data_IF_838728198905
#
_entry.id   IF_838728198905
#
_cell.length_a   1.000
_cell.length_b   1.000
_cell.length_c   1.000
_cell.angle_alpha   90.00
_cell.angle_beta   90.00
_cell.angle_gamma   90.00
#
_symmetry.space_group_name_H-M   'P 1'
#
loop_
_entity.id
_entity.type
_entity.pdbx_description
1 polymer ?
#
# COMPACT_ATOMS: atom_id res chain seq x y z
N UNK A 1 -31.02 -35.11 47.93
CA UNK A 1 -31.36 -35.56 46.76
C UNK A 1 -31.20 -34.13 45.47
N UNK A 2 -32.04 -33.55 46.04
CA UNK A 2 -32.17 -32.80 45.03
C UNK A 2 -31.06 -31.21 44.42
N UNK A 3 -30.17 -31.40 45.73
CA UNK A 3 -28.91 -30.38 45.79
C UNK A 3 -27.97 -30.65 45.30
N UNK A 4 -27.98 -31.76 45.20
CA UNK A 4 -26.70 -32.47 44.39
C UNK A 4 -26.82 -32.34 43.10
N UNK A 5 -27.99 -32.92 42.60
CA UNK A 5 -28.22 -32.59 41.28
C UNK A 5 -28.20 -31.48 40.23
N UNK A 6 -28.52 -30.08 41.04
CA UNK A 6 -28.69 -28.82 40.56
C UNK A 6 -27.04 -28.56 40.48
N UNK A 7 -26.33 -29.01 41.22
CA UNK A 7 -24.63 -28.79 41.23
C UNK A 7 -23.99 -29.74 39.95
N UNK A 8 -24.42 -30.81 39.92
CA UNK A 8 -23.95 -31.46 38.63
C UNK A 8 -24.42 -31.00 37.46
N UNK A 9 -25.17 -30.55 37.12
CA UNK A 9 -25.71 -30.04 36.10
C UNK A 9 -25.76 -28.34 35.38
N UNK A 10 -24.97 -27.65 36.98
CA UNK A 10 -24.40 -26.40 36.46
C UNK A 10 -23.08 -26.64 35.90
N UNK A 11 -22.34 -27.36 36.33
CA UNK A 11 -20.97 -27.81 35.95
C UNK A 11 -20.94 -28.61 34.87
N UNK A 12 -21.72 -28.79 34.36
CA UNK A 12 -21.88 -29.51 32.76
C UNK A 12 -22.61 -28.67 31.90
N UNK A 13 -23.43 -27.29 32.51
CA UNK A 13 -22.99 -26.44 31.29
C UNK A 13 -22.14 -25.54 31.14
N UNK A 14 -21.06 -25.25 32.66
CA UNK A 14 -20.03 -24.40 32.60
C UNK A 14 -19.15 -24.82 31.66
N UNK A 15 -19.23 -26.28 31.76
CA UNK A 15 -17.96 -26.84 30.83
C UNK A 15 -18.71 -27.25 29.25
N UNK A 16 -20.17 -27.16 28.64
CA UNK A 16 -19.78 -26.71 27.81
C UNK A 16 -19.69 -25.64 27.29
N UNK A 17 -20.21 -24.30 27.75
CA UNK A 17 -19.68 -23.18 27.45
C UNK A 17 -18.36 -22.90 27.29
N UNK A 18 -17.41 -23.39 27.81
CA UNK A 18 -15.92 -23.48 27.93
C UNK A 18 -15.44 -24.07 26.65
N UNK A 19 -15.72 -25.29 26.49
CA UNK A 19 -15.62 -25.88 25.53
C UNK A 19 -16.16 -25.24 24.27
N UNK A 20 -17.18 -24.64 23.79
CA UNK A 20 -17.81 -23.62 22.86
C UNK A 20 -16.94 -22.43 22.78
N UNK A 21 -16.04 -21.91 23.90
CA UNK A 21 -15.51 -20.77 23.71
C UNK A 21 -14.02 -21.44 23.29
N UNK A 22 -13.71 -22.19 23.25
CA UNK A 22 -12.47 -22.64 22.99
C UNK A 22 -12.60 -22.69 21.88
N UNK A 23 -13.52 -23.56 21.09
CA UNK A 23 -13.46 -23.83 19.55
C UNK A 23 -13.90 -22.78 18.70
N UNK A 24 -14.38 -21.77 19.42
CA UNK A 24 -14.56 -20.43 18.44
C UNK A 24 -13.36 -19.94 18.88
N UNK A 25 -12.56 -19.84 19.41
CA UNK A 25 -11.40 -19.14 19.96
C UNK A 25 -10.12 -19.72 18.40
N UNK A 26 -10.66 -21.42 18.74
CA UNK A 26 -9.70 -21.91 17.75
C UNK A 26 -10.08 -21.63 16.20
N UNK A 27 -10.97 -21.59 16.04
CA UNK A 27 -12.24 -21.32 14.52
C UNK A 27 -11.51 -19.95 14.34
N UNK A 28 -11.78 -18.83 15.01
CA UNK A 28 -10.95 -17.43 14.73
C UNK A 28 -9.69 -17.87 14.66
N UNK A 29 -9.03 -18.39 15.34
CA UNK A 29 -7.46 -18.66 15.49
C UNK A 29 -7.24 -19.14 13.74
N UNK A 30 -7.60 -20.24 13.58
CA UNK A 30 -7.68 -21.06 12.15
C UNK A 30 -7.81 -19.99 10.99
N UNK A 31 -9.08 -19.07 11.02
CA UNK A 31 -9.66 -18.61 10.38
C UNK A 31 -8.17 -16.97 10.42
N UNK A 32 -8.07 -16.58 11.18
CA UNK A 32 -7.03 -15.30 11.23
C UNK A 32 -5.51 -16.08 10.42
N UNK A 33 -5.07 -17.07 11.06
CA UNK A 33 -4.05 -18.22 10.30
C UNK A 33 -4.50 -18.29 8.81
N UNK A 34 -5.49 -18.75 8.08
CA UNK A 34 -5.66 -18.87 6.69
C UNK A 34 -5.44 -17.45 5.76
N UNK A 35 -6.21 -16.34 6.93
CA UNK A 35 -6.32 -14.88 6.12
C UNK A 35 -4.72 -14.38 6.59
N UNK A 36 -3.76 -15.00 7.33
CA UNK A 36 -2.33 -14.46 7.00
C UNK A 36 -1.19 -15.21 6.35
N UNK A 37 -2.03 -16.12 5.75
CA UNK A 37 -0.93 -17.25 4.84
C UNK A 37 -1.24 -16.14 3.42
N UNK A 38 -1.81 -15.11 3.38
CA UNK A 38 -1.92 -14.22 1.89
C UNK A 38 -0.76 -13.15 2.03
N UNK A 39 0.31 -12.88 1.51
CA UNK A 39 1.00 -11.77 1.33
C UNK A 39 0.79 -11.40 0.20
N UNK A 40 0.14 -10.38 0.58
CA UNK A 40 -0.29 -9.03 0.07
C UNK A 40 0.69 -8.68 -1.16
N UNK A 41 0.11 -8.63 -2.08
CA UNK A 41 1.18 -8.00 -3.82
C UNK A 41 0.93 -7.07 -4.22
N UNK A 42 2.24 -5.90 -4.35
CA UNK A 42 1.44 -4.58 -4.50
C UNK A 42 2.52 -4.23 -5.42
N UNK A 43 1.67 -4.23 -7.03
CA UNK A 43 2.12 -3.48 -8.12
C UNK A 43 2.55 -2.19 -7.97
N UNK A 44 4.25 -2.31 -7.58
CA UNK A 44 4.82 -1.20 -7.66
C UNK A 44 5.03 0.23 -9.32
N UNK A 45 4.04 1.15 -8.89
CA UNK A 45 3.79 2.20 -9.77
C UNK A 45 3.03 1.19 -11.07
N UNK A 46 2.22 0.41 -10.74
CA UNK A 46 1.75 -0.31 -12.08
C UNK A 46 2.75 -1.67 -12.39
N UNK A 47 2.70 -1.91 -12.92
CA UNK A 47 3.78 -3.31 -13.59
C UNK A 47 5.21 -2.64 -14.39
N UNK A 48 5.67 -1.86 -14.17
CA UNK A 48 6.41 -0.58 -14.31
C UNK A 48 7.74 -1.38 -14.93
N UNK A 49 7.88 -2.63 -14.70
CA UNK A 49 8.86 -3.22 -15.24
C UNK A 49 8.48 -4.28 -16.50
N UNK A 50 7.11 -3.44 -17.25
CA UNK A 50 6.73 -4.22 -18.72
C UNK A 50 6.11 -2.75 -19.83
N UNK A 51 5.54 -2.12 -18.50
CA UNK A 51 5.06 -0.83 -19.00
C UNK A 51 5.62 0.08 -18.24
N UNK A 52 4.85 1.97 -18.63
CA UNK A 52 5.89 2.78 -18.49
C UNK A 52 5.34 3.40 -17.13
N UNK A 53 5.72 3.30 -16.14
CA UNK A 53 5.97 3.88 -14.63
C UNK A 53 3.98 5.02 -14.62
N UNK A 54 3.85 4.77 -13.71
CA UNK A 54 2.55 5.41 -13.13
C UNK A 54 1.32 5.67 -14.11
N UNK A 55 1.16 5.04 -15.19
CA UNK A 55 0.41 5.19 -16.07
C UNK A 55 -1.04 4.48 -16.32
N UNK A 56 -1.91 4.55 -16.61
CA UNK A 56 -3.30 3.61 -16.86
C UNK A 56 -2.63 2.65 -17.35
N UNK A 57 -1.83 2.19 -18.56
CA UNK A 57 -1.50 1.19 -19.54
C UNK A 57 -0.83 0.20 -18.18
N UNK A 58 0.31 0.98 -17.37
CA UNK A 58 1.30 0.16 -16.54
C UNK A 58 0.17 -0.72 -14.80
N UNK A 59 -0.81 0.31 -14.64
CA UNK A 59 -2.22 0.07 -14.14
C UNK A 59 -2.67 -1.17 -14.23
N UNK A 60 -3.33 -0.89 -15.35
CA UNK A 60 -4.28 -2.17 -16.05
C UNK A 60 -3.19 -3.23 -16.15
N UNK A 61 -2.37 -3.13 -16.62
CA UNK A 61 -1.65 -4.29 -16.60
C UNK A 61 -1.16 -5.01 -15.33
N UNK A 62 -0.54 -4.18 -14.34
CA UNK A 62 -0.46 -4.72 -12.99
C UNK A 62 -1.64 -5.29 -12.22
N UNK A 63 -2.79 -5.17 -12.98
CA UNK A 63 -4.31 -6.55 -12.43
C UNK A 63 -4.44 -7.13 -13.00
N UNK A 64 -3.90 -6.76 -14.51
CA UNK A 64 -3.76 -8.24 -15.24
C UNK A 64 -3.09 -9.18 -14.80
N UNK A 65 -2.04 -9.36 -14.20
CA UNK A 65 -0.78 -10.00 -13.49
C UNK A 65 -1.60 -10.28 -11.82
N UNK A 66 -2.59 -9.98 -11.41
CA UNK A 66 -3.00 -10.33 -10.25
C UNK A 66 -2.62 -9.74 -8.72
N UNK A 67 -2.09 -8.39 -9.13
CA UNK A 67 -1.46 -7.97 -8.19
C UNK A 67 -2.54 -7.30 -7.20
N UNK A 68 -2.35 -7.68 -5.92
CA UNK A 68 -4.11 -6.95 -5.12
C UNK A 68 -4.00 -5.23 -4.94
N UNK A 69 -3.11 -4.55 -4.77
CA UNK A 69 -2.94 -3.05 -4.74
C UNK A 69 -2.33 -2.85 -6.07
N UNK A 70 -3.10 -1.53 -6.42
CA UNK A 70 -2.44 -0.76 -7.89
C UNK A 70 -1.40 0.33 -6.45
N UNK A 71 0.01 0.46 -6.89
CA UNK A 71 0.56 1.72 -6.14
C UNK A 71 0.72 2.89 -7.12
N UNK A 72 0.59 3.91 -6.51
CA UNK A 72 0.12 5.40 -6.87
C UNK A 72 1.28 6.13 -5.89
N UNK A 73 2.13 6.73 -6.35
CA UNK A 73 2.88 8.04 -6.01
C UNK A 73 2.20 9.25 -5.92
N UNK A 74 1.74 10.26 -5.26
CA UNK A 74 1.41 11.21 -6.01
C UNK A 74 2.28 12.47 -5.13
N UNK A 75 2.22 13.60 -6.41
CA UNK A 75 2.98 14.50 -6.44
C UNK A 75 1.89 15.70 -7.06
N UNK A 76 1.78 16.98 -6.54
CA UNK A 76 0.68 17.82 -6.68
C UNK A 76 1.40 18.89 -7.57
N UNK A 77 0.49 19.68 -8.67
CA UNK A 77 0.55 20.30 -9.42
C UNK A 77 0.54 21.95 -9.14
N UNK A 78 1.46 22.79 -9.61
CA UNK A 78 0.73 24.17 -9.42
C UNK A 78 -0.46 24.64 -9.18
N UNK A 79 -1.20 24.16 -9.69
CA UNK A 79 -2.83 24.87 -9.87
C UNK A 79 -3.63 23.17 -8.87
N UNK A 80 -3.13 22.73 -7.89
CA UNK A 80 -3.92 21.93 -6.91
C UNK A 80 -4.10 20.28 -7.14
N UNK A 81 -3.60 20.27 -8.23
CA UNK A 81 -4.38 18.15 -9.05
C UNK A 81 -2.98 17.25 -8.16
N UNK A 82 -3.66 16.45 -8.07
CA UNK A 82 -3.07 15.13 -7.49
C UNK A 82 -2.57 14.66 -9.01
N UNK A 83 -1.27 14.21 -9.06
CA UNK A 83 -1.28 13.34 -10.16
C UNK A 83 -0.32 11.80 -9.71
N UNK A 84 -0.01 11.12 -10.95
CA UNK A 84 0.53 9.58 -10.53
C UNK A 84 2.37 10.19 -10.69
N UNK A 85 2.82 10.65 -9.94
CA UNK A 85 4.26 10.52 -10.44
C UNK A 85 5.34 9.89 -9.30
N UNK A 86 6.51 9.37 -9.55
CA UNK A 86 7.47 9.55 -7.67
C UNK A 86 8.59 10.67 -7.51
N UNK A 87 8.91 10.97 -9.03
CA UNK A 87 10.11 12.43 -9.02
C UNK A 87 9.00 12.93 -8.80
N UNK A 88 10.00 14.12 -8.12
CA UNK A 88 9.00 15.54 -7.86
C UNK A 88 9.80 16.55 -8.55
N UNK A 89 10.04 16.13 -10.30
CA UNK A 89 10.25 16.37 -11.47
C UNK A 89 9.71 15.94 -12.38
N UNK A 90 9.75 16.07 -13.92
CA UNK A 90 9.28 15.90 -14.92
C UNK A 90 10.45 15.33 -15.54
N UNK A 91 11.30 15.39 -15.47
CA UNK A 91 13.00 15.10 -16.40
C UNK A 91 13.04 13.56 -16.71
N UNK A 92 12.60 12.89 -15.85
CA UNK A 92 12.95 11.15 -16.05
C UNK A 92 11.81 10.97 -16.45
N UNK A 93 10.69 10.75 -16.54
CA UNK A 93 9.72 10.07 -16.92
C UNK A 93 8.61 10.58 -18.22
N UNK A 94 9.24 11.87 -18.20
CA UNK A 94 8.37 12.38 -19.26
C UNK A 94 9.30 13.30 -20.67
N UNK A 95 8.86 14.04 -21.61
CA UNK A 95 9.59 15.04 -22.68
C UNK A 95 9.58 16.43 -21.89
N UNK A 96 9.09 16.63 -21.05
CA UNK A 96 9.27 18.09 -20.20
C UNK A 96 10.56 17.75 -18.83
N UNK A 97 10.37 18.48 -18.62
CA UNK A 97 11.27 19.61 -17.19
C UNK A 97 11.27 20.17 -16.38
N UNK A 98 11.64 20.51 -15.20
CA UNK A 98 11.69 21.03 -14.22
C UNK A 98 10.75 20.08 -12.95
N UNK A 99 10.32 21.09 -11.91
CA UNK A 99 9.48 21.07 -10.61
C UNK A 99 7.78 20.57 -11.16
N UNK A 100 7.18 19.57 -10.33
CA UNK A 100 5.82 19.46 -10.54
C UNK A 100 5.29 20.53 -10.21
N UNK A 101 5.99 20.84 -9.16
CA UNK A 101 4.86 22.00 -8.03
C UNK A 101 5.20 23.63 -8.90
N UNK A 102 5.80 23.54 -10.18
CA UNK A 102 6.14 24.27 -10.85
C UNK A 102 4.56 24.82 -11.89
N UNK A 103 4.22 23.63 -12.37
CA UNK A 103 3.83 23.49 -13.58
C UNK A 103 1.97 23.17 -13.36
N UNK A 104 1.25 23.78 -14.19
CA UNK A 104 -0.24 23.30 -13.93
C UNK A 104 -0.57 21.92 -14.48
N UNK A 105 -1.64 21.38 -14.50
CA UNK A 105 -1.83 19.98 -15.01
C UNK A 105 -2.03 20.09 -16.70
N UNK A 106 -2.61 21.46 -17.21
CA UNK A 106 -2.65 21.58 -18.50
C UNK A 106 -1.43 21.61 -19.26
N UNK A 107 -0.69 22.09 -18.68
CA UNK A 107 0.97 21.87 -18.82
C UNK A 107 1.28 20.44 -19.01
N UNK A 108 1.58 19.77 -17.97
CA UNK A 108 1.84 18.71 -17.74
C UNK A 108 0.92 17.32 -18.25
N UNK A 109 -0.21 17.42 -18.30
CA UNK A 109 -1.61 17.10 -19.82
C UNK A 109 -0.59 16.48 -21.68
N UNK A 110 0.05 17.84 -21.74
CA UNK A 110 0.54 17.85 -22.87
C UNK A 110 1.95 17.61 -23.34
N UNK A 111 2.50 16.54 -22.05
CA UNK A 111 3.92 16.16 -21.95
C UNK A 111 3.56 14.54 -22.65
N UNK A 112 4.41 13.64 -22.97
CA UNK A 112 4.60 11.99 -23.21
C UNK A 112 5.08 11.71 -22.27
N UNK A 113 4.84 10.70 -21.24
CA UNK A 113 5.09 9.57 -20.15
C UNK A 113 5.32 8.33 -20.55
N UNK A 114 5.09 8.42 -22.15
CA UNK A 114 5.28 6.67 -22.11
C UNK A 114 6.83 6.58 -23.20
N UNK A 115 7.41 7.22 -24.04
CA UNK A 115 8.49 7.30 -25.03
C UNK A 115 9.71 7.13 -24.31
N UNK A 116 9.95 7.36 -22.85
CA UNK A 116 11.08 7.36 -21.97
C UNK A 116 11.09 5.89 -21.84
N UNK A 117 10.04 4.92 -22.40
CA UNK A 117 10.13 3.24 -21.27
C UNK A 117 10.31 2.58 -22.37
N UNK A 118 10.19 2.83 -24.13
CA UNK A 118 10.36 2.97 -25.23
C UNK A 118 11.86 2.51 -25.32
N UNK A 119 12.12 4.24 -25.02
CA UNK A 119 13.84 4.17 -25.16
C UNK A 119 14.65 3.32 -24.07
N UNK A 120 14.07 3.43 -23.75
CA UNK A 120 15.12 2.03 -22.02
C UNK A 120 14.31 1.04 -22.13
N UNK A 121 13.43 0.68 -22.74
CA UNK A 121 13.64 -0.82 -22.54
C UNK A 121 13.17 -1.37 -24.25
N UNK A 122 14.05 -1.33 -25.20
CA UNK A 122 13.25 -1.17 -26.43
C UNK A 122 12.60 -2.64 -27.49
N UNK A 123 13.25 -4.02 -26.19
CA UNK A 123 12.92 -5.51 -26.45
C UNK A 123 11.00 -5.51 -26.35
N UNK A 124 10.39 -4.22 -25.08
CA UNK A 124 9.33 -4.47 -24.68
C UNK A 124 8.73 -3.08 -25.09
N UNK A 125 9.14 -2.16 -26.27
CA UNK A 125 9.06 -1.02 -26.89
C UNK A 125 7.66 -1.45 -27.01
N UNK A 126 6.32 -0.32 -27.16
CA UNK A 126 4.79 -0.53 -27.98
C UNK A 126 4.54 0.53 -27.83
N UNK A 127 4.05 0.51 -29.40
CA UNK A 127 3.81 2.03 -30.22
C UNK A 127 2.53 2.66 -29.35
N UNK A 128 1.42 2.12 -28.46
CA UNK A 128 0.72 2.00 -27.38
C UNK A 128 1.16 3.16 -26.38
N UNK A 129 2.23 2.63 -26.26
CA UNK A 129 3.28 3.50 -24.91
C UNK A 129 3.53 5.23 -25.44
N UNK A 130 3.40 5.30 -26.59
CA UNK A 130 3.93 6.69 -27.38
C UNK A 130 2.60 7.46 -26.90
N UNK A 131 3.04 8.68 -26.45
CA UNK A 131 2.11 10.27 -25.96
C UNK A 131 1.32 9.70 -25.24
N UNK A 132 1.53 8.60 -24.18
CA UNK A 132 0.37 8.43 -23.07
C UNK A 132 0.72 9.60 -22.32
N UNK A 133 -0.01 9.79 -21.19
CA UNK A 133 -0.18 11.03 -20.27
C UNK A 133 0.03 10.71 -19.11
N UNK A 134 0.49 11.77 -18.19
CA UNK A 134 0.32 11.69 -16.57
C UNK A 134 -0.88 11.51 -16.19
N UNK A 135 -1.69 10.80 -15.38
CA UNK A 135 -2.71 10.66 -15.01
C UNK A 135 -3.06 11.26 -13.59
N UNK A 136 -4.08 11.92 -13.78
CA UNK A 136 -4.40 12.48 -12.28
C UNK A 136 -4.78 11.14 -11.40
N UNK A 137 -5.38 11.15 -9.92
CA UNK A 137 -5.62 10.28 -9.32
C UNK A 137 -7.51 10.15 -9.58
N UNK A 138 -7.83 11.26 -9.97
CA UNK A 138 -9.15 11.38 -10.09
C UNK A 138 -9.12 9.85 -11.75
N UNK A 139 -8.32 10.22 -12.83
CA UNK A 139 -8.55 9.98 -13.81
C UNK A 139 -8.33 8.33 -13.58
N UNK A 140 -7.38 7.98 -12.73
CA UNK A 140 -6.78 6.24 -12.40
C UNK A 140 -8.57 5.86 -11.24
N UNK A 141 -9.09 6.50 -10.62
CA UNK A 141 -10.11 5.97 -10.12
C UNK A 141 -11.67 6.04 -11.05
N UNK A 142 -11.38 6.83 -11.74
CA UNK A 142 -12.43 6.72 -12.72
C UNK A 142 -12.19 5.36 -13.71
N UNK A 143 -10.88 5.40 -13.88
CA UNK A 143 -10.42 3.70 -14.95
C UNK A 143 -10.80 2.32 -14.55
N UNK A 144 -10.58 2.62 -13.21
CA UNK A 144 -10.59 1.62 -12.07
C UNK A 144 -11.03 1.15 -10.73
N UNK A 145 -12.38 2.11 -10.36
CA UNK A 145 -13.47 2.18 -9.65
C UNK A 145 -12.88 1.55 -8.65
N UNK A 146 -14.25 0.82 -7.94
CA UNK A 146 -14.34 0.03 -6.73
C UNK A 146 -13.74 -1.20 -6.81
N UNK A 147 -13.30 -1.49 -8.17
CA UNK A 147 -13.16 -2.77 -8.41
C UNK A 147 -11.31 -3.07 -8.35
N UNK A 148 -10.59 -1.98 -8.35
CA UNK A 148 -9.62 -1.98 -7.59
C UNK A 148 -8.95 -1.92 -6.22
N UNK A 149 -8.09 -1.68 -5.88
CA UNK A 149 -7.51 -1.37 -4.52
C UNK A 149 -6.48 -0.65 -4.38
N UNK A 150 -6.17 0.23 -3.80
CA UNK A 150 -4.90 1.56 -4.32
C UNK A 150 -4.04 1.61 -3.24
N UNK A 151 -2.86 1.25 -3.22
CA UNK A 151 -1.80 1.50 -2.28
C UNK A 151 -1.36 2.98 -2.91
N UNK A 152 -1.67 4.43 -1.53
CA UNK A 152 -0.94 5.59 -2.06
C UNK A 152 0.12 5.86 -1.30
N UNK A 153 0.86 6.17 -1.94
CA UNK A 153 2.31 7.44 -1.40
C UNK A 153 1.56 8.72 -1.25
N UNK A 154 1.59 9.55 -0.70
CA UNK A 154 1.85 11.26 -0.76
C UNK A 154 3.30 11.47 -0.25
N UNK A 155 4.15 11.72 -1.76
CA UNK A 155 5.52 11.70 -1.65
C UNK A 155 5.81 13.62 -1.69
N UNK A 156 6.91 13.76 -0.85
CA UNK A 156 7.17 14.99 -0.09
C UNK A 156 6.10 16.15 -0.03
N UNK A 157 5.09 15.20 1.28
CA UNK A 157 4.10 16.32 1.30
C UNK A 157 4.34 17.73 2.10
N UNK A 158 5.51 17.75 2.55
CA UNK A 158 5.99 19.09 3.16
C UNK A 158 6.16 20.19 1.73
N UNK A 159 6.18 19.98 0.74
CA UNK A 159 6.59 20.77 -0.23
C UNK A 159 5.10 21.02 -0.97
N UNK A 160 3.90 20.40 -0.63
CA UNK A 160 2.46 20.65 -1.17
C UNK A 160 1.36 20.90 0.10
N UNK A 161 0.90 22.07 -0.14
CA UNK A 161 0.76 23.11 1.38
C UNK A 161 -1.01 22.18 1.19
N UNK A 162 -1.53 21.44 1.81
CA UNK A 162 -3.37 20.97 2.03
C UNK A 162 -3.48 19.38 0.88
N UNK A 163 -1.84 18.81 0.93
CA UNK A 163 -2.21 17.42 0.28
C UNK A 163 -2.64 16.48 0.60
N UNK A 164 -2.88 16.71 1.85
CA UNK A 164 -3.65 15.54 2.64
C UNK A 164 -5.08 15.44 2.77
N UNK A 165 -5.33 16.26 2.85
CA UNK A 165 -6.64 17.59 2.54
C UNK A 165 -7.48 17.00 0.98
N UNK A 166 -6.80 17.41 0.29
CA UNK A 166 -7.30 17.06 -1.26
C UNK A 166 -7.52 15.46 -1.39
N UNK A 167 -6.43 14.45 -1.29
CA UNK A 167 -6.18 13.28 -1.26
C UNK A 167 -7.66 12.47 -0.57
N UNK A 168 -7.67 13.35 0.39
CA UNK A 168 -8.83 12.82 1.14
C UNK A 168 -10.14 13.46 0.87
N UNK A 169 -10.17 14.59 0.23
CA UNK A 169 -11.82 15.63 -0.46
C UNK A 169 -11.83 14.46 -2.03
N UNK A 170 -10.41 13.85 -2.60
CA UNK A 170 -11.21 13.06 -3.90
C UNK A 170 -11.52 11.34 -3.47
N UNK A 171 -10.68 10.93 -2.14
CA UNK A 171 -11.24 9.72 -1.83
C UNK A 171 -12.84 9.80 -1.51
N UNK A 172 -13.19 10.66 -0.67
CA UNK A 172 -14.73 10.90 0.06
C UNK A 172 -15.84 10.64 -1.71
N UNK A 173 -15.52 11.84 -2.65
CA UNK A 173 -15.95 11.98 -3.57
C UNK A 173 -16.53 11.18 -4.76
N UNK A 174 -15.20 9.91 -4.47
CA UNK A 174 -15.67 8.54 -5.10
C UNK A 174 -16.05 7.76 -4.04
N UNK A 175 -16.53 8.13 -3.31
CA UNK A 175 -17.29 7.29 -1.99
C UNK A 175 -15.81 5.86 -1.73
N UNK A 176 -14.19 6.06 -1.77
CA UNK A 176 -14.14 5.20 -1.27
C UNK A 176 -12.96 5.27 0.15
N UNK A 177 -13.81 6.47 1.08
CA UNK A 177 -13.37 6.56 2.24
C UNK A 177 -14.24 6.54 3.27
N UNK A 178 -15.32 5.48 2.63
CA UNK A 178 -16.49 5.12 3.39
C UNK A 178 -15.48 4.27 4.76
N UNK A 179 -15.92 4.08 5.66
CA UNK A 179 -15.35 3.22 7.07
C UNK A 179 -15.75 1.56 6.55
N UNK A 180 -16.77 1.51 6.02
CA UNK A 180 -17.32 0.09 5.36
C UNK A 180 -15.98 -0.29 4.73
N UNK A 181 -15.52 -0.01 3.82
CA UNK A 181 -14.95 -0.26 2.43
C UNK A 181 -13.18 -0.05 2.30
N UNK A 182 -12.97 1.36 3.81
CA UNK A 182 -11.76 1.59 3.42
C UNK A 182 -10.89 0.90 3.65
N UNK A 183 -10.73 -0.15 4.81
CA UNK A 183 -10.19 -0.83 5.40
C UNK A 183 -9.80 -2.12 3.75
N UNK A 184 -10.25 -2.11 3.16
CA UNK A 184 -10.45 -3.13 1.91
C UNK A 184 -9.62 -2.42 0.42
N UNK A 185 -9.76 -1.23 0.01
CA UNK A 185 -9.45 -0.64 -0.88
C UNK A 185 -8.50 0.45 -1.12
N UNK A 186 -8.08 1.04 0.56
CA UNK A 186 -7.26 1.88 0.45
C UNK A 186 -6.58 1.76 1.65
N UNK A 187 -4.87 1.72 1.22
CA UNK A 187 -4.09 1.85 2.36
C UNK A 187 -3.09 3.53 1.76
N UNK A 188 -2.84 4.15 2.81
CA UNK A 188 -1.96 5.51 2.16
C UNK A 188 -0.57 4.95 3.49
N UNK A 189 0.65 5.14 2.57
CA UNK A 189 1.90 5.44 3.21
C UNK A 189 2.60 6.82 2.78
N UNK A 190 3.77 6.79 3.65
CA UNK A 190 4.57 8.63 3.35
C UNK A 190 5.98 7.93 4.43
N UNK A 191 6.92 8.81 4.01
CA UNK A 191 8.27 8.72 4.96
C UNK A 191 7.73 9.76 5.46
N UNK A 192 6.50 10.77 5.48
CA UNK A 192 6.84 11.73 6.16
C UNK A 192 5.36 11.04 7.62
N UNK A 193 6.29 11.27 8.70
CA UNK A 193 5.54 10.73 9.83
C UNK A 193 4.37 11.69 10.18
N UNK A 194 4.61 12.97 9.98
CA UNK A 194 3.32 14.48 10.06
C UNK A 194 2.48 14.46 8.69
N UNK A 195 2.37 13.83 7.76
CA UNK A 195 1.49 13.72 7.25
C UNK A 195 0.31 12.56 7.13
N UNK A 196 1.50 11.23 7.71
CA UNK A 196 0.01 10.19 8.04
C UNK A 196 -0.74 10.71 9.38
N UNK A 197 -0.09 11.10 10.31
CA UNK A 197 -0.48 11.75 11.83
C UNK A 197 -1.79 12.26 11.50
N UNK A 198 -1.39 13.62 10.29
CA UNK A 198 -2.77 14.48 9.87
C UNK A 198 -3.49 13.61 9.04
N UNK A 199 -3.39 13.19 8.27
CA UNK A 199 -4.61 12.00 7.39
C UNK A 199 -4.81 10.92 8.99
N UNK A 200 -4.80 10.71 9.88
CA UNK A 200 -4.96 9.85 10.85
C UNK A 200 -5.99 10.79 11.82
N UNK A 201 -5.66 11.69 11.60
CA UNK A 201 -6.40 12.88 12.78
C UNK A 201 -7.64 13.53 11.61
N UNK A 202 -7.55 13.33 10.22
CA UNK A 202 -8.97 13.53 9.91
C UNK A 202 -9.75 12.61 9.24
N UNK A 203 -8.98 11.14 9.14
CA UNK A 203 -10.14 10.13 8.78
C UNK A 203 -9.11 8.69 9.34
N UNK A 204 -9.45 8.30 10.84
CA UNK A 204 -8.46 7.54 11.19
C UNK A 204 -8.93 5.71 11.07
N UNK A 205 -9.82 5.67 9.95
CA UNK A 205 -10.11 4.53 9.51
C UNK A 205 -9.58 3.97 8.62
N UNK A 206 -8.66 4.81 7.68
CA UNK A 206 -8.10 4.69 7.02
C UNK A 206 -6.67 3.91 7.61
N UNK A 207 -6.55 2.77 6.45
CA UNK A 207 -5.28 2.22 7.20
C UNK A 207 -3.84 2.91 6.28
N UNK A 208 -2.73 3.09 7.35
CA UNK A 208 -1.42 3.92 7.12
C UNK A 208 -0.36 2.97 7.24
N UNK A 209 0.71 3.34 6.53
CA UNK A 209 1.96 2.68 6.54
C UNK A 209 3.14 4.03 6.69
N UNK A 210 3.56 3.68 7.47
CA UNK A 210 5.11 4.34 7.74
C UNK A 210 5.78 3.94 7.00
N UNK A 211 6.79 4.69 5.64
CA UNK A 211 7.59 4.13 5.12
C UNK A 211 8.94 4.74 5.98
N UNK A 212 9.86 3.43 6.00
CA UNK A 212 11.16 3.50 6.87
C UNK A 212 12.44 4.05 5.82
N UNK A 213 13.68 4.73 6.10
CA UNK A 213 14.33 5.35 5.56
C UNK A 213 14.98 4.22 4.28
N UNK A 214 15.15 4.60 3.24
CA UNK A 214 15.59 3.51 2.46
C UNK A 214 17.12 3.48 2.31
N UNK A 215 17.45 3.86 2.66
CA UNK A 215 19.28 4.13 2.54
C UNK A 215 20.20 3.64 3.77
N UNK A 216 19.63 2.83 4.80
CA UNK A 216 20.39 2.40 5.65
C UNK A 216 19.42 1.35 6.64
N UNK A 217 20.16 0.42 7.43
CA UNK A 217 19.49 -0.08 8.49
C UNK A 217 18.84 0.46 8.92
N UNK A 218 17.51 0.44 9.88
CA UNK A 218 16.37 1.13 10.96
C UNK A 218 16.66 0.21 12.03
N UNK A 219 17.12 0.48 13.07
CA UNK A 219 17.26 -0.05 14.42
C UNK A 219 16.07 -0.20 15.12
N UNK A 220 14.88 -0.45 15.30
CA UNK A 220 13.51 -0.30 15.65
C UNK A 220 13.84 -0.78 17.41
N UNK A 221 12.97 -0.06 17.92
CA UNK A 221 12.94 0.05 19.66
C UNK A 221 11.54 -0.40 19.65
N UNK A 222 11.29 -1.30 20.93
CA UNK A 222 9.72 -1.17 21.56
C UNK A 222 9.31 0.29 21.46
N UNK A 223 9.62 1.36 22.03
CA UNK A 223 8.97 2.46 22.08
C UNK A 223 8.95 3.19 20.53
N UNK A 224 9.65 2.78 19.34
CA UNK A 224 9.33 3.20 18.28
C UNK A 224 7.90 2.65 17.76
N UNK A 225 8.38 1.35 18.26
CA UNK A 225 6.67 0.19 17.86
C UNK A 225 5.44 0.92 17.71
N UNK A 226 5.37 1.30 19.30
CA UNK A 226 4.14 1.28 19.92
C UNK A 226 4.05 3.35 19.79
N UNK A 227 4.84 4.39 19.18
CA UNK A 227 4.27 5.07 18.61
C UNK A 227 4.03 4.89 17.25
N UNK A 228 4.31 3.98 16.04
CA UNK A 228 3.91 3.52 15.02
C UNK A 228 2.77 3.19 15.35
N UNK A 229 2.75 2.26 16.24
CA UNK A 229 1.19 1.78 16.13
C UNK A 229 0.14 2.57 16.80
N UNK A 230 0.13 3.58 17.14
CA UNK A 230 -0.60 5.20 17.90
C UNK A 230 -1.69 4.91 16.62
N UNK A 231 -0.67 5.32 15.00
CA UNK A 231 -1.41 6.11 14.45
C UNK A 231 -1.48 5.04 12.46
N UNK A 232 -0.59 4.08 12.80
CA UNK A 232 -0.08 3.17 11.62
C UNK A 232 -0.95 1.63 12.27
N UNK A 233 -0.45 1.04 10.72
CA UNK A 233 -1.10 -0.88 10.70
C UNK A 233 0.00 -1.52 10.38
N UNK A 234 0.98 -0.31 9.43
CA UNK A 234 2.12 -1.45 9.40
C UNK A 234 3.41 -0.47 9.11
N UNK A 235 4.20 -0.99 8.67
CA UNK A 235 5.55 -0.05 8.55
C UNK A 235 6.34 -0.74 6.80
N UNK A 236 6.73 0.01 6.22
CA UNK A 236 7.24 -0.09 4.65
C UNK A 236 8.56 0.03 4.87
N UNK A 237 9.78 -0.93 4.51
CA UNK A 237 10.94 -1.16 5.05
C UNK A 237 12.17 -1.50 3.56
N UNK A 238 12.86 -1.11 3.60
CA UNK A 238 13.57 -1.76 2.34
C UNK A 238 14.38 -2.77 2.74
N UNK A 239 13.96 -4.07 1.94
CA UNK A 239 14.23 -5.14 2.35
C UNK A 239 15.57 -5.75 2.55
N UNK A 240 16.59 -4.85 1.56
CA UNK A 240 18.30 -5.31 1.51
C UNK A 240 18.30 -4.70 3.40
N UNK A 241 18.02 -4.12 3.95
CA UNK A 241 18.29 -3.82 5.21
C UNK A 241 17.68 -4.60 6.28
N UNK A 242 16.79 -5.46 5.94
CA UNK A 242 15.92 -6.37 6.75
C UNK A 242 16.53 -7.32 7.02
N UNK A 243 16.14 -7.97 8.34
CA UNK A 243 16.82 -9.42 8.91
C UNK A 243 15.69 -10.60 9.54
N UNK A 244 16.24 -11.73 9.12
CA UNK A 244 14.66 -12.39 9.48
C UNK A 244 14.18 -12.19 10.97
N UNK A 245 15.12 -11.68 11.94
CA UNK A 245 13.88 -11.39 13.27
C UNK A 245 13.55 -9.60 13.17
N UNK A 246 13.44 -9.03 11.90
CA UNK A 246 12.51 -7.78 12.22
C UNK A 246 11.22 -8.04 11.99
N UNK A 247 10.44 -9.35 11.57
CA UNK A 247 9.73 -9.31 11.23
C UNK A 247 9.21 -9.50 12.27
N UNK A 248 8.74 -10.78 12.78
CA UNK A 248 8.48 -10.96 13.97
C UNK A 248 8.27 -10.15 15.65
N UNK A 249 9.46 -9.25 15.43
CA UNK A 249 9.47 -8.15 16.48
C UNK A 249 8.48 -7.20 16.34
N UNK A 250 8.22 -6.94 15.12
CA UNK A 250 7.35 -5.25 14.31
C UNK A 250 5.79 -6.29 14.77
N UNK A 251 5.55 -7.39 14.09
CA UNK A 251 4.19 -7.94 14.32
C UNK A 251 3.97 -8.40 15.64
N UNK A 252 4.45 -8.73 16.66
CA UNK A 252 3.98 -8.67 18.31
C UNK A 252 3.60 -7.39 18.95
N UNK A 253 4.01 -6.25 17.74
CA UNK A 253 3.76 -5.05 18.43
C UNK A 253 2.27 -4.56 17.96
N UNK A 254 1.71 -5.56 17.08
CA UNK A 254 0.77 -5.48 15.76
C UNK A 254 0.87 -4.54 14.32
N UNK A 255 1.69 -4.77 14.46
CA UNK A 255 2.21 -3.67 13.00
C UNK A 255 2.38 -4.89 11.99
N UNK A 256 2.09 -4.85 10.67
CA UNK A 256 2.11 -5.43 9.49
C UNK A 256 3.76 -5.08 8.87
N UNK A 257 4.17 -5.74 7.95
CA UNK A 257 5.44 -5.13 7.44
C UNK A 257 5.18 -5.38 6.02
N UNK A 258 5.90 -4.66 5.33
CA UNK A 258 5.55 -4.41 3.63
C UNK A 258 6.78 -3.75 3.02
N UNK A 259 7.84 -4.77 2.69
CA UNK A 259 8.84 -4.74 2.55
C UNK A 259 9.18 -4.20 0.69
N UNK A 260 9.95 -3.14 0.73
CA UNK A 260 9.97 -2.62 -0.60
C UNK A 260 11.42 -2.62 -1.48
N UNK A 261 12.00 -2.62 -2.56
CA UNK A 261 11.04 -3.21 -3.78
C UNK A 261 11.68 -4.42 -4.18
N UNK A 262 11.20 -5.87 -3.78
CA UNK A 262 11.55 -6.98 -4.18
C UNK A 262 11.35 -7.51 -5.41
N UNK A 263 12.52 -7.50 -6.02
CA UNK A 263 12.02 -7.69 -7.66
C UNK A 263 12.69 -9.38 -7.81
N UNK A 264 13.51 -9.81 -7.17
CA UNK A 264 14.10 -11.25 -7.29
C UNK A 264 13.15 -12.21 -6.54
N UNK A 265 13.07 -13.70 -7.13
CA UNK A 265 12.36 -14.51 -6.73
C UNK A 265 12.80 -15.21 -5.16
N UNK A 266 14.33 -15.23 -5.17
CA UNK A 266 14.79 -15.19 -4.33
C UNK A 266 14.56 -14.58 -3.08
N UNK A 267 14.44 -13.37 -3.27
CA UNK A 267 14.42 -12.38 -2.21
C UNK A 267 13.33 -12.60 -1.35
N UNK A 268 12.08 -12.88 -2.78
CA UNK A 268 10.67 -12.68 -2.30
C UNK A 268 10.54 -14.31 -1.29
N UNK A 269 10.56 -15.05 -1.93
CA UNK A 269 10.59 -16.48 -0.96
C UNK A 269 10.89 -15.92 0.29
N UNK A 270 12.23 -15.75 0.57
CA UNK A 270 13.04 -15.38 1.72
C UNK A 270 11.92 -13.99 2.36
N UNK A 271 11.26 -13.58 1.85
CA UNK A 271 10.37 -12.25 2.31
C UNK A 271 8.98 -13.20 3.33
N UNK A 272 8.85 -13.96 1.85
CA UNK A 272 7.39 -14.76 2.85
C UNK A 272 7.88 -15.69 3.97
N UNK A 273 8.74 -16.82 3.86
CA UNK A 273 9.15 -17.44 4.75
C UNK A 273 10.14 -16.31 6.13
N UNK A 274 10.02 -15.25 6.28
CA UNK A 274 10.19 -14.35 7.46
C UNK A 274 8.89 -13.99 7.68
N UNK A 275 7.78 -14.23 7.26
CA UNK A 275 6.19 -14.27 7.26
C UNK A 275 5.92 -12.45 7.47
N UNK A 276 6.40 -11.80 6.42
CA UNK A 276 5.63 -10.78 5.85
C UNK A 276 4.58 -10.84 5.16
N UNK A 277 3.78 -9.27 5.79
CA UNK A 277 2.25 -8.94 5.03
C UNK A 277 2.03 -8.62 3.84
N UNK A 278 3.20 -7.97 3.21
CA UNK A 278 2.54 -7.64 2.07
C UNK A 278 3.98 -7.32 1.44
N UNK A 279 4.52 -6.99 0.09
CA UNK A 279 5.86 -6.71 -0.48
C UNK A 279 5.43 -6.08 -1.77
N UNK A 280 6.20 -5.01 -2.43
CA UNK A 280 6.32 -4.46 -3.17
C UNK A 280 7.36 -4.60 -4.37
N UNK A 281 6.44 -5.10 -5.66
CA UNK A 281 7.73 -5.42 -6.66
C UNK A 281 6.95 -4.92 -8.16
N UNK A 282 8.29 -4.87 -8.90
CA UNK A 282 8.00 -4.14 -10.76
C UNK A 282 7.51 -5.39 -11.45
N UNK A 283 7.85 -6.37 -11.27
CA UNK A 283 8.22 -7.72 -11.99
C UNK A 283 6.99 -8.83 -11.20
N UNK A 284 5.40 -8.38 -12.04
CA UNK A 284 4.48 -9.75 -11.50
C UNK A 284 5.36 -11.05 -11.67
N UNK A 285 5.44 -11.45 -10.22
CA UNK A 285 5.29 -13.00 -10.24
C UNK A 285 4.20 -13.48 -10.60
N UNK A 286 4.48 -14.34 -11.45
CA UNK A 286 2.97 -16.18 -11.15
C UNK A 286 3.54 -16.27 -10.22
N UNK A 287 3.58 -16.36 -9.34
CA UNK A 287 3.27 -17.05 -8.03
C UNK A 287 2.82 -18.99 -8.65
N UNK A 288 3.04 -19.03 -9.22
CA UNK A 288 2.38 -20.50 -9.75
C UNK A 288 2.15 -21.39 -8.83
#
# INVERSE_FOLDING_TARGET
MKKALITTTVCILIGISIAILQQTKEKNYIKAKNQSDHVITIAHRGASAYAPEHTISAYKLGQQFKGDYIEIDLQMTKDGHLIAMHDNTLNRTTNGSGLVKNHTLEEIKRLDAGSFFNKKHPKLSKEEFKDVKVPTLEEIIETFGHDARYYIETKSPEDYLGMEEKLLEILNRYQLSDPAIVKEKIIIQSFSTESLKKIHSLNSSIPLVQLLTHKKAVRLTNEDLKAYKTYCVGLGMNYTYMNATDVPKIQKQGLEVHPFTVDKEEDMKKMIEWGVNGMFYHYPLVMK
#
